data_IF_476709336517
#
_entry.id   IF_476709336517
#
_cell.length_a   1.000
_cell.length_b   1.000
_cell.length_c   1.000
_cell.angle_alpha   90.00
_cell.angle_beta   90.00
_cell.angle_gamma   90.00
#
_symmetry.space_group_name_H-M   'P 1'
#
loop_
_entity.id
_entity.type
_entity.pdbx_description
1 polymer ?
#
# COMPACT_ATOMS: atom_id res chain seq x y z
N UNK A 1 -13.30 3.34 -36.54
CA UNK A 1 -12.93 2.03 -35.61
C UNK A 1 -11.63 1.71 -34.93
N UNK A 2 -11.06 1.33 -36.53
CA UNK A 2 -9.58 0.47 -36.68
C UNK A 2 -8.54 1.66 -36.01
N UNK A 3 -8.67 3.05 -36.15
CA UNK A 3 -7.61 4.28 -36.40
C UNK A 3 -7.74 4.15 -34.37
N UNK A 4 -9.06 4.09 -34.01
CA UNK A 4 -9.02 4.37 -32.55
C UNK A 4 -8.68 3.79 -32.07
N UNK A 5 -8.53 1.94 -32.09
CA UNK A 5 -8.13 1.68 -31.26
C UNK A 5 -6.65 1.40 -31.34
N UNK A 6 -6.18 1.50 -32.67
CA UNK A 6 -4.82 1.78 -32.84
C UNK A 6 -4.23 2.58 -31.93
N UNK A 7 -5.03 3.91 -31.35
CA UNK A 7 -4.61 5.02 -30.68
C UNK A 7 -4.71 4.55 -28.85
N UNK A 8 -5.26 3.63 -28.67
CA UNK A 8 -5.76 3.45 -27.52
C UNK A 8 -4.99 2.62 -26.69
N UNK A 9 -4.20 1.34 -28.63
CA UNK A 9 -3.24 0.16 -27.92
C UNK A 9 -1.74 1.00 -27.66
N UNK A 10 -1.34 2.24 -28.53
CA UNK A 10 -0.05 3.40 -28.32
C UNK A 10 -0.24 3.62 -27.28
N UNK A 11 -1.03 4.70 -26.51
CA UNK A 11 -1.40 5.15 -25.40
C UNK A 11 -0.53 3.99 -24.47
N UNK A 12 -1.11 2.71 -24.42
CA UNK A 12 -1.36 1.80 -23.21
C UNK A 12 0.23 1.25 -23.17
N UNK A 13 0.70 0.90 -24.13
CA UNK A 13 2.54 0.88 -24.25
C UNK A 13 3.27 1.96 -24.26
N UNK A 14 3.15 2.64 -24.66
CA UNK A 14 3.65 4.08 -24.25
C UNK A 14 3.62 4.53 -22.89
N UNK A 15 2.66 4.65 -22.42
CA UNK A 15 2.20 4.94 -21.08
C UNK A 15 2.53 4.17 -19.99
N UNK A 16 1.75 2.58 -20.75
CA UNK A 16 1.97 1.64 -19.54
C UNK A 16 3.22 1.25 -19.48
N UNK A 17 3.75 0.61 -20.51
CA UNK A 17 5.24 -0.15 -20.20
C UNK A 17 6.50 0.61 -19.49
N UNK A 18 6.26 2.21 -19.25
CA UNK A 18 7.34 3.19 -18.48
C UNK A 18 7.09 2.67 -17.44
N UNK A 19 5.75 3.14 -16.97
CA UNK A 19 5.04 2.84 -15.68
C UNK A 19 5.44 1.84 -15.02
N UNK A 20 4.93 0.92 -15.90
CA UNK A 20 5.69 -0.66 -15.29
C UNK A 20 6.96 -0.89 -15.10
N UNK A 21 7.81 -0.93 -15.78
CA UNK A 21 9.15 -0.84 -15.20
C UNK A 21 10.12 -0.11 -14.47
N UNK A 22 9.46 1.20 -14.17
CA UNK A 22 9.99 2.15 -13.50
C UNK A 22 9.27 1.77 -12.21
N UNK A 23 8.00 1.70 -12.03
CA UNK A 23 7.02 1.16 -11.15
C UNK A 23 7.21 -0.39 -10.21
N UNK A 24 7.84 -0.74 -11.11
CA UNK A 24 8.45 -2.62 -10.39
C UNK A 24 9.42 -2.00 -9.86
N UNK A 25 10.64 -1.82 -10.30
CA UNK A 25 12.17 -1.26 -10.11
C UNK A 25 12.12 -0.80 -8.59
N UNK A 26 11.17 0.26 -8.63
CA UNK A 26 11.01 1.34 -7.80
C UNK A 26 10.12 0.39 -6.21
N UNK A 27 9.32 -0.25 -6.59
CA UNK A 27 8.69 -0.70 -5.01
C UNK A 27 9.57 -1.87 -4.94
N UNK A 28 10.46 -2.55 -6.05
CA UNK A 28 11.66 -3.54 -5.24
C UNK A 28 12.78 -2.59 -4.52
N UNK A 29 13.12 -1.67 -4.91
CA UNK A 29 13.95 -0.64 -4.11
C UNK A 29 13.27 -0.37 -2.89
N UNK A 30 12.12 0.09 -3.00
CA UNK A 30 12.05 0.63 -1.75
C UNK A 30 11.55 -0.76 -0.36
N UNK A 31 11.10 -2.06 -0.72
CA UNK A 31 11.13 -3.03 -0.12
C UNK A 31 12.77 -3.46 0.58
N UNK A 32 13.73 -3.09 -0.78
CA UNK A 32 14.97 -3.49 -0.17
C UNK A 32 15.52 -2.63 0.81
N UNK A 33 15.19 -0.91 1.08
CA UNK A 33 15.64 0.05 1.78
C UNK A 33 14.48 -0.24 2.93
N UNK A 34 13.07 -0.09 2.94
CA UNK A 34 12.12 -0.20 4.19
C UNK A 34 12.93 -1.09 4.88
N UNK A 35 13.03 -2.74 4.37
CA UNK A 35 13.33 -3.53 5.39
C UNK A 35 14.04 -3.44 6.21
N UNK A 36 15.01 -2.71 6.40
CA UNK A 36 15.60 -2.26 7.18
C UNK A 36 15.15 -1.69 8.44
N UNK A 37 14.32 -0.91 8.26
CA UNK A 37 13.37 0.43 9.25
C UNK A 37 12.40 -0.29 9.32
N UNK A 38 11.65 -1.56 9.36
CA UNK A 38 10.65 -2.00 9.09
C UNK A 38 10.37 -2.19 10.63
N UNK A 39 10.70 -2.29 11.58
CA UNK A 39 10.47 -1.82 13.25
C UNK A 39 9.51 -0.78 13.33
N UNK A 40 9.88 0.58 12.24
CA UNK A 40 8.66 1.66 12.48
C UNK A 40 7.26 1.17 11.50
N UNK A 41 6.08 1.47 12.60
CA UNK A 41 4.90 0.97 12.13
C UNK A 41 4.50 1.04 10.52
N UNK A 42 4.66 2.83 10.32
CA UNK A 42 4.41 3.44 9.17
C UNK A 42 5.50 2.85 7.99
N UNK A 43 7.41 2.51 8.25
CA UNK A 43 7.78 1.88 7.72
C UNK A 43 7.22 0.74 7.00
N UNK A 44 6.82 -0.19 8.07
CA UNK A 44 6.12 -1.94 8.10
C UNK A 44 5.31 -1.53 7.00
N UNK A 45 4.26 -0.53 7.10
CA UNK A 45 2.90 -0.28 6.12
C UNK A 45 3.39 -0.19 5.12
N UNK A 46 4.58 1.17 4.73
CA UNK A 46 4.79 1.12 3.54
C UNK A 46 5.92 0.07 2.82
N UNK A 47 6.59 -1.10 3.22
CA UNK A 47 7.43 -2.20 2.80
C UNK A 47 5.76 -2.97 2.69
N UNK A 48 4.77 -3.37 3.26
CA UNK A 48 3.47 -4.08 2.59
C UNK A 48 3.25 -3.19 1.69
N UNK A 49 2.81 -1.91 1.25
CA UNK A 49 2.48 -1.25 0.35
C UNK A 49 3.19 -1.39 -0.84
N UNK A 50 4.48 -2.04 -0.95
CA UNK A 50 5.22 -1.63 -1.72
C UNK A 50 5.18 -3.39 -2.75
N UNK A 51 4.88 -4.44 -1.83
CA UNK A 51 4.71 -5.59 -2.28
C UNK A 51 3.33 -5.42 -2.88
N UNK A 52 2.32 -5.43 -2.27
CA UNK A 52 1.16 -4.85 -3.03
C UNK A 52 1.21 -4.33 -4.01
N UNK A 53 1.61 -3.05 -4.42
CA UNK A 53 2.03 -2.17 -5.62
C UNK A 53 3.04 -3.13 -6.66
N UNK A 54 3.51 -4.31 -6.17
CA UNK A 54 4.27 -4.70 -7.23
C UNK A 54 2.62 -6.45 -7.80
N UNK A 55 2.28 -6.34 -7.18
CA UNK A 55 1.11 -6.77 -7.29
C UNK A 55 -0.02 -6.46 -8.59
N UNK A 56 -0.40 -5.08 -8.17
CA UNK A 56 -1.30 -4.44 -8.96
C UNK A 56 -0.54 -4.08 -10.16
N UNK A 57 0.46 -4.05 -10.09
CA UNK A 57 1.71 -3.75 -11.67
C UNK A 57 1.91 -4.79 -12.09
N UNK A 58 1.54 -5.70 -11.85
CA UNK A 58 1.99 -7.33 -12.81
C UNK A 58 0.16 -8.12 -12.89
N UNK A 59 -0.60 -7.80 -12.23
CA UNK A 59 -2.10 -8.51 -12.00
C UNK A 59 -2.45 -7.50 -12.75
N UNK A 60 -2.52 -5.56 -12.55
CA UNK A 60 -3.54 -4.75 -12.98
C UNK A 60 -2.70 -4.52 -14.32
N UNK A 61 -1.41 -3.88 -14.65
CA UNK A 61 -0.82 -2.91 -15.75
C UNK A 61 -0.29 -3.64 -16.40
N UNK A 62 0.12 -4.67 -16.31
CA UNK A 62 1.30 -5.70 -16.84
C UNK A 62 -0.01 -6.78 -18.38
N UNK A 63 -0.68 -6.95 -17.18
CA UNK A 63 -1.78 -8.08 -18.26
C UNK A 63 -2.83 -6.97 -18.83
N UNK A 64 -3.07 -5.55 -18.56
CA UNK A 64 -3.92 -4.23 -19.29
C UNK A 64 -3.00 -4.43 -20.83
N UNK A 65 -1.17 -4.00 -20.68
CA UNK A 65 -0.48 -3.78 -21.55
C UNK A 65 -0.67 -4.78 -22.90
N UNK A 66 -0.42 -5.96 -22.03
CA UNK A 66 -0.68 -7.36 -23.12
C UNK A 66 -2.05 -7.48 -23.66
N UNK A 67 -3.15 -6.90 -22.73
CA UNK A 67 -4.36 -7.46 -23.53
C UNK A 67 -5.38 -5.92 -24.51
N UNK A 68 -4.66 -4.98 -23.86
CA UNK A 68 -4.91 -3.38 -25.23
C UNK A 68 -4.05 -3.38 -25.44
N UNK A 69 -3.02 -3.75 -25.58
CA UNK A 69 -1.86 -2.78 -26.14
C UNK A 69 -1.12 -3.71 -27.05
N UNK A 70 -1.35 -5.14 -26.83
CA UNK A 70 -0.42 -6.29 -27.79
C UNK A 70 -1.83 -7.21 -28.36
N UNK A 71 -3.04 -6.80 -28.00
CA UNK A 71 -4.56 -7.57 -28.24
C UNK A 71 -4.02 -9.28 -27.75
N UNK A 72 -3.37 -9.58 -26.87
CA UNK A 72 -3.19 -10.80 -26.08
C UNK A 72 -3.93 -10.83 -25.27
N UNK A 73 -5.05 -11.50 -24.73
CA UNK A 73 -6.61 -11.58 -24.19
C UNK A 73 -6.25 -12.93 -23.55
N UNK A 74 -5.53 -13.24 -22.47
CA UNK A 74 -5.93 -14.78 -22.14
C UNK A 74 -7.42 -14.93 -21.15
N UNK A 75 -7.88 -13.82 -20.60
CA UNK A 75 -9.26 -13.68 -20.50
C UNK A 75 -10.58 -14.06 -21.27
N UNK A 76 -10.34 -14.38 -22.11
CA UNK A 76 -10.88 -14.55 -23.15
C UNK A 76 -10.89 -16.22 -23.59
N UNK A 77 -9.58 -16.62 -23.71
CA UNK A 77 -9.62 -17.97 -23.66
C UNK A 77 -9.46 -18.63 -21.75
N UNK A 78 -8.91 -18.59 -21.21
CA UNK A 78 -8.98 -18.87 -19.95
C UNK A 78 -9.92 -18.95 -18.66
N UNK A 79 -10.44 -19.91 -18.24
CA UNK A 79 -11.54 -19.40 -17.65
C UNK A 79 -11.33 -19.20 -15.89
N UNK A 80 -10.38 -19.98 -15.62
CA UNK A 80 -9.75 -19.49 -14.37
C UNK A 80 -8.62 -17.76 -14.60
N UNK A 81 -7.82 -17.62 -15.58
CA UNK A 81 -7.17 -16.34 -15.58
C UNK A 81 -8.37 -15.56 -15.43
N UNK A 82 -9.80 -15.49 -16.47
CA UNK A 82 -10.62 -14.33 -16.40
C UNK A 82 -11.14 -14.52 -14.80
N UNK A 83 -11.29 -15.06 -13.94
CA UNK A 83 -11.59 -15.89 -12.61
C UNK A 83 -10.85 -14.51 -11.90
N UNK A 84 -9.54 -14.92 -11.86
CA UNK A 84 -8.55 -14.97 -11.22
C UNK A 84 -7.73 -13.17 -11.68
N UNK A 85 -7.70 -13.25 -12.40
CA UNK A 85 -7.63 -11.27 -13.05
C UNK A 85 -7.81 -10.31 -12.29
N UNK A 86 -9.49 -10.15 -12.78
CA UNK A 86 -9.90 -9.44 -11.86
C UNK A 86 -10.09 -9.29 -10.40
N UNK A 87 -10.63 -10.13 -9.58
CA UNK A 87 -10.26 -10.69 -7.97
C UNK A 87 -9.20 -9.87 -7.69
N UNK A 88 -8.00 -10.23 -8.15
CA UNK A 88 -6.92 -10.14 -7.59
C UNK A 88 -6.34 -8.66 -7.71
N UNK A 89 -6.59 -8.33 -9.10
CA UNK A 89 -6.60 -6.33 -9.49
C UNK A 89 -7.08 -6.11 -8.18
N UNK A 90 -8.78 -5.94 -8.26
CA UNK A 90 -9.03 -5.43 -7.40
C UNK A 90 -9.29 -5.74 -5.90
N UNK A 91 -8.73 -6.54 -5.04
CA UNK A 91 -8.28 -6.90 -4.18
C UNK A 91 -7.42 -6.13 -3.68
N UNK A 92 -5.62 -6.33 -4.12
CA UNK A 92 -4.37 -5.63 -4.64
C UNK A 92 -4.63 -3.92 -4.75
N UNK A 93 -5.75 -3.43 -5.21
CA UNK A 93 -6.19 -2.28 -5.36
C UNK A 93 -6.43 -1.66 -4.27
N UNK A 94 -7.48 -2.12 -3.38
CA UNK A 94 -8.03 -1.77 -2.14
C UNK A 94 -7.27 -1.66 -0.94
N UNK A 95 -6.15 -2.96 -1.46
CA UNK A 95 -5.29 -3.19 -0.04
C UNK A 95 -4.22 -2.28 -0.43
N UNK A 96 -3.69 -1.58 -1.45
CA UNK A 96 -2.67 -0.16 -1.40
C UNK A 96 -3.10 0.55 -0.92
N UNK A 97 -4.61 1.28 -1.17
CA UNK A 97 -5.14 2.41 -0.78
C UNK A 97 -5.44 2.07 0.49
N UNK A 98 -6.12 0.96 1.33
CA UNK A 98 -6.04 1.12 2.79
C UNK A 98 -5.17 0.78 3.52
N UNK A 99 -3.76 0.48 2.97
CA UNK A 99 -2.46 0.67 3.63
C UNK A 99 -2.00 2.18 3.66
N UNK A 100 -2.26 3.21 2.19
CA UNK A 100 -2.09 4.10 2.04
C UNK A 100 -2.75 5.53 3.46
N UNK A 101 -3.89 4.59 3.52
CA UNK A 101 -4.69 5.44 4.66
C UNK A 101 -4.34 4.92 6.02
N UNK A 102 -4.01 3.70 6.20
CA UNK A 102 -3.39 3.40 7.54
C UNK A 102 -1.53 3.53 7.82
N UNK A 103 -1.34 3.83 7.14
CA UNK A 103 0.16 4.61 7.00
C UNK A 103 -0.28 6.26 7.39
N UNK A 104 -1.10 6.82 6.87
CA UNK A 104 -1.93 7.94 7.34
C UNK A 104 -2.34 8.39 8.22
N UNK A 105 -2.93 7.39 8.87
CA UNK A 105 -3.38 7.46 10.07
C UNK A 105 -2.34 6.75 11.04
N UNK A 106 -1.76 6.21 11.03
CA UNK A 106 0.12 5.73 11.78
C UNK A 106 0.79 6.93 12.15
N UNK A 107 1.06 8.14 10.40
CA UNK A 107 1.90 9.13 11.38
C UNK A 107 0.71 9.90 12.16
N UNK A 108 -0.72 10.16 11.88
CA UNK A 108 -1.12 11.49 12.11
C UNK A 108 -1.40 10.83 13.74
N UNK A 109 -1.36 9.49 14.29
CA UNK A 109 -1.30 8.96 15.89
C UNK A 109 0.31 9.26 16.34
N UNK A 110 1.19 9.18 15.21
CA UNK A 110 2.54 9.13 16.06
C UNK A 110 2.57 10.78 16.24
N UNK A 111 2.31 11.47 15.44
CA UNK A 111 2.15 13.03 15.27
C UNK A 111 1.31 13.88 16.68
N UNK A 112 0.61 12.89 17.25
CA UNK A 112 -0.09 13.42 18.51
C UNK A 112 0.41 13.52 19.94
N UNK A 113 0.07 14.97 20.58
CA UNK A 113 1.02 15.31 21.80
C UNK A 113 0.43 13.88 23.20
N UNK A 114 -0.94 13.67 23.07
CA UNK A 114 -1.32 12.81 24.13
C UNK A 114 -0.43 11.03 23.55
N UNK A 115 0.03 10.63 25.16
CA UNK A 115 0.85 9.38 24.83
C UNK A 115 -0.58 8.13 24.27
N UNK A 116 -1.69 8.33 24.55
CA UNK A 116 -2.74 7.50 24.70
C UNK A 116 -3.22 7.07 23.24
N UNK A 117 -2.90 8.04 22.34
CA UNK A 117 -2.94 8.02 21.02
C UNK A 117 -1.58 7.63 20.36
N UNK A 118 -0.39 8.34 20.87
CA UNK A 118 0.70 7.74 19.94
C UNK A 118 1.11 5.99 20.19
N UNK A 119 0.73 5.31 21.23
CA UNK A 119 0.66 4.13 21.74
C UNK A 119 0.08 3.36 20.86
N UNK A 120 -0.94 3.57 19.83
CA UNK A 120 -1.76 2.87 18.64
C UNK A 120 -0.50 2.92 17.79
N UNK A 121 0.06 3.74 17.83
CA UNK A 121 1.13 3.73 16.21
C UNK A 121 2.36 2.78 17.08
N UNK A 122 1.81 1.14 17.29
CA UNK A 122 3.03 0.10 17.53
C UNK A 122 2.73 -0.55 16.13
N UNK A 123 3.99 -1.18 16.10
CA UNK A 123 4.41 -2.01 15.08
C UNK A 123 3.26 -3.38 15.56
N UNK A 124 2.70 -3.71 15.87
CA UNK A 124 1.61 -5.00 16.51
C UNK A 124 0.83 -4.45 16.11
N UNK A 125 0.40 -3.40 16.15
CA UNK A 125 -1.10 -2.81 15.68
C UNK A 125 -1.53 -2.56 14.31
N UNK A 126 -0.42 -2.20 13.85
CA UNK A 126 0.13 -2.17 12.29
C UNK A 126 -0.08 -3.36 11.74
N UNK A 127 0.39 -4.37 12.63
CA UNK A 127 0.84 -6.21 11.74
C UNK A 127 -0.72 -6.25 11.77
N UNK A 128 -1.39 -5.73 12.52
CA UNK A 128 -2.91 -6.91 12.68
C UNK A 128 -4.10 -5.56 11.89
N UNK A 129 -3.64 -4.16 11.91
CA UNK A 129 -4.68 -3.58 11.15
C UNK A 129 -4.08 -3.97 9.27
N UNK A 130 -3.01 -4.10 9.15
CA UNK A 130 -2.62 -4.46 7.68
C UNK A 130 -3.06 -5.49 7.44
N UNK A 131 -3.02 -6.83 8.20
CA UNK A 131 -3.52 -8.26 8.08
C UNK A 131 -5.25 -8.91 8.19
N UNK A 132 -6.08 -7.75 8.90
CA UNK A 132 -7.22 -7.27 9.08
C UNK A 132 -7.33 -7.01 7.67
N UNK A 133 -7.06 -5.95 6.77
CA UNK A 133 -7.53 -5.59 5.68
C UNK A 133 -7.50 -6.16 4.34
N UNK A 134 -6.17 -6.90 4.35
CA UNK A 134 -5.73 -7.96 3.65
C UNK A 134 -7.06 -8.58 3.41
N UNK A 135 -6.78 -9.82 4.42
CA UNK A 135 -7.92 -10.65 4.89
C UNK A 135 -9.31 -10.09 4.38
N UNK A 136 -10.04 -8.94 4.56
CA UNK A 136 -11.06 -8.14 4.39
C UNK A 136 -11.67 -8.05 2.93
N UNK A 137 -10.13 -7.71 2.24
CA UNK A 137 -10.18 -7.30 0.71
C UNK A 137 -10.24 -8.20 0.06
N UNK A 138 -9.45 -9.25 0.45
CA UNK A 138 -9.97 -10.90 -0.16
C UNK A 138 -11.25 -11.37 0.04
N UNK A 139 -11.26 -11.19 0.94
CA UNK A 139 -12.91 -12.21 0.78
C UNK A 139 -13.89 -11.18 -0.08
N UNK A 140 -14.15 -9.45 0.25
CA UNK A 140 -14.72 -8.66 -0.09
C UNK A 140 -14.70 -9.01 -1.93
N UNK A 141 -13.79 -9.67 -2.47
CA UNK A 141 -12.60 -9.74 -4.03
C UNK A 141 -13.61 -11.27 -4.35
N UNK A 142 -14.09 -12.61 -3.04
CA UNK A 142 -14.56 -13.95 -3.68
C UNK A 142 -15.72 -13.99 -4.52
N UNK A 143 -16.74 -12.76 -4.50
CA UNK A 143 -17.75 -12.88 -5.41
C UNK A 143 -17.32 -12.51 -7.24
N UNK A 144 -16.27 -12.30 -7.59
CA UNK A 144 -15.69 -11.65 -8.39
C UNK A 144 -15.40 -13.36 -9.15
N UNK A 145 -14.73 -14.30 -8.38
CA UNK A 145 -14.66 -15.94 -8.61
C UNK A 145 -16.23 -16.28 -8.54
N UNK A 146 -17.01 -15.76 -8.24
CA UNK A 146 -17.72 -16.62 -8.98
C UNK A 146 -18.84 -16.24 -9.54
N UNK A 147 -19.08 -14.83 -10.10
CA UNK A 147 -19.95 -14.12 -10.83
C UNK A 147 -19.15 -14.02 -12.37
N UNK A 148 -17.61 -14.21 -12.58
CA UNK A 148 -17.34 -13.81 -13.77
C UNK A 148 -17.25 -15.44 -14.63
N UNK A 149 -17.77 -15.04 -15.68
CA UNK A 149 -17.48 -16.14 -16.70
C UNK A 149 -17.53 -15.70 -18.13
N UNK A 150 -16.55 -16.52 -19.23
CA UNK A 150 -16.57 -16.77 -20.11
C UNK A 150 -17.76 -16.76 -21.08
N UNK A 151 -18.73 -15.55 -21.55
CA UNK A 151 -19.55 -15.41 -22.48
C UNK A 151 -19.11 -14.84 -23.72
N UNK A 152 -19.95 -15.88 -24.75
CA UNK A 152 -19.81 -15.57 -26.21
C UNK A 152 -20.76 -14.45 -26.36
N UNK A 153 -20.17 -13.83 -27.41
CA UNK A 153 -20.80 -11.76 -28.03
C UNK A 153 -21.75 -12.72 -28.75
N UNK A 154 -22.99 -12.53 -28.77
CA UNK A 154 -23.84 -12.63 -29.48
C UNK A 154 -24.01 -12.39 -30.88
N UNK A 155 -23.37 -10.98 -30.60
CA UNK A 155 -23.26 -10.36 -32.19
C UNK A 155 -21.79 -10.47 -32.24
N UNK A 156 -20.59 -10.60 -32.56
CA UNK A 156 -19.63 -10.86 -32.89
C UNK A 156 -18.63 -12.35 -32.68
N UNK A 157 -19.82 -13.25 -32.03
CA UNK A 157 -19.04 -14.43 -32.04
C UNK A 157 -17.58 -14.48 -30.94
N UNK A 158 -17.31 -13.22 -30.37
CA UNK A 158 -16.09 -13.14 -30.05
C UNK A 158 -16.66 -13.11 -28.36
N UNK A 159 -15.98 -14.49 -27.92
CA UNK A 159 -15.59 -14.63 -26.03
C UNK A 159 -14.88 -13.71 -25.01
N UNK A 160 -16.09 -13.07 -24.14
CA UNK A 160 -15.18 -11.94 -22.92
C UNK A 160 -15.79 -12.70 -21.42
N UNK A 161 -14.71 -12.12 -20.92
CA UNK A 161 -14.83 -12.19 -19.46
C UNK A 161 -16.01 -10.81 -19.00
N UNK A 162 -16.71 -11.96 -18.48
CA UNK A 162 -17.50 -10.47 -18.30
C UNK A 162 -19.09 -11.22 -17.21
N UNK A 163 -19.50 -10.41 -16.13
CA UNK A 163 -20.41 -10.38 -15.26
C UNK A 163 -21.53 -11.47 -16.04
N UNK A 164 -21.87 -12.83 -15.59
CA UNK A 164 -22.63 -13.61 -14.95
C UNK A 164 -23.87 -12.38 -14.56
N UNK A 165 -25.21 -12.69 -15.62
CA UNK A 165 -26.58 -11.68 -15.41
C UNK A 165 -27.18 -11.82 -13.48
N UNK A 166 -26.28 -10.99 -12.71
CA UNK A 166 -26.39 -10.55 -11.33
C UNK A 166 -26.57 -9.15 -11.46
N UNK A 167 -27.29 -8.68 -11.75
CA UNK A 167 -28.03 -7.08 -11.46
C UNK A 167 -27.39 -6.88 -10.60
N UNK A 168 -28.23 -6.96 -9.51
CA UNK A 168 -27.71 -7.14 -8.11
C UNK A 168 -25.74 -6.39 -7.50
N UNK A 169 -25.31 -7.71 -7.88
CA UNK A 169 -23.94 -7.59 -7.77
C UNK A 169 -23.58 -6.37 -8.84
N UNK A 170 -23.45 -6.66 -10.25
CA UNK A 170 -22.81 -5.57 -10.80
C UNK A 170 -23.47 -3.94 -10.67
N UNK A 171 -24.61 -3.60 -10.19
CA UNK A 171 -25.29 -2.66 -9.80
C UNK A 171 -24.14 -1.96 -8.83
N UNK A 172 -24.45 -2.94 -7.43
CA UNK A 172 -23.57 -2.93 -6.10
C UNK A 172 -21.80 -1.99 -6.13
N UNK A 173 -21.63 -3.09 -7.63
CA UNK A 173 -19.82 -3.02 -7.93
C UNK A 173 -20.13 -1.41 -8.50
N UNK A 174 -20.73 -0.75 -9.60
CA UNK A 174 -20.77 0.27 -10.20
C UNK A 174 -21.35 1.10 -9.43
N UNK A 175 -21.79 1.18 -8.50
CA UNK A 175 -22.80 2.78 -8.12
C UNK A 175 -22.40 2.84 -6.65
N UNK A 176 -21.88 1.47 -6.21
CA UNK A 176 -21.72 1.47 -4.49
C UNK A 176 -20.31 1.56 -4.51
N UNK A 177 -20.18 0.07 -4.51
CA UNK A 177 -18.21 -0.47 -4.09
C UNK A 177 -17.03 0.42 -4.62
N UNK A 178 -17.38 0.68 -6.18
CA UNK A 178 -15.93 1.39 -6.95
C UNK A 178 -16.24 2.58 -6.29
N UNK A 179 -17.71 3.69 -6.39
CA UNK A 179 -16.88 5.13 -6.24
C UNK A 179 -16.81 5.42 -4.61
N UNK A 180 -17.13 4.63 -3.50
CA UNK A 180 -16.72 4.28 -2.58
C UNK A 180 -15.92 4.02 -2.10
N UNK A 181 -15.13 2.64 -2.20
CA UNK A 181 -13.94 2.06 -1.99
C UNK A 181 -12.89 2.23 -2.33
N UNK A 182 -13.07 2.83 -3.45
CA UNK A 182 -12.03 3.47 -4.65
C UNK A 182 -11.71 4.78 -4.80
N UNK A 183 -12.84 5.67 -4.39
CA UNK A 183 -12.87 7.09 -4.29
C UNK A 183 -13.01 7.60 -3.12
N UNK A 184 -14.23 7.95 -2.63
CA UNK A 184 -14.66 8.89 -1.17
C UNK A 184 -13.79 8.01 -0.11
N UNK A 185 -14.16 6.95 -0.04
CA UNK A 185 -13.41 6.44 1.52
C UNK A 185 -12.29 6.59 1.52
N UNK A 186 -11.16 6.34 0.67
CA UNK A 186 -9.72 6.75 0.61
C UNK A 186 -9.45 8.19 0.57
N UNK A 187 -10.14 9.12 -0.08
CA UNK A 187 -10.12 10.57 0.11
C UNK A 187 -10.41 10.86 1.01
N UNK A 188 -11.16 11.09 2.09
CA UNK A 188 -11.74 11.09 2.89
C UNK A 188 -11.10 11.10 3.65
N UNK A 189 -10.19 9.97 4.15
CA UNK A 189 -9.39 9.55 5.47
C UNK A 189 -8.24 10.29 5.24
N UNK A 190 -7.74 10.04 3.57
CA UNK A 190 -5.99 10.77 3.60
C UNK A 190 -6.09 12.34 3.60
N UNK A 191 -7.17 13.10 2.90
CA UNK A 191 -6.81 14.42 3.50
C UNK A 191 -7.27 14.64 4.78
N UNK A 192 -7.95 13.88 5.78
CA UNK A 192 -8.41 14.51 7.29
C UNK A 192 -7.31 14.05 7.90
N UNK A 193 -6.37 12.67 7.94
CA UNK A 193 -5.47 12.31 8.56
C UNK A 193 -4.03 13.05 7.70
N UNK A 194 -4.03 13.35 6.52
CA UNK A 194 -3.19 14.29 6.29
C UNK A 194 -3.05 15.84 6.90
N UNK A 195 -4.34 16.48 6.95
CA UNK A 195 -4.42 17.75 7.49
C UNK A 195 -3.98 17.92 9.07
N UNK A 196 -4.62 16.95 9.44
CA UNK A 196 -4.44 16.55 10.94
C UNK A 196 -2.99 16.19 11.42
N UNK A 197 -2.23 15.34 10.86
CA UNK A 197 -0.69 15.04 10.47
C UNK A 197 -0.07 16.48 10.52
N UNK A 198 -0.05 17.05 9.25
CA UNK A 198 0.47 18.29 9.33
C UNK A 198 0.31 19.60 10.25
N UNK A 199 -1.14 19.57 11.00
CA UNK A 199 -1.15 20.54 12.15
C UNK A 199 -0.23 20.46 13.06
N UNK A 200 -0.36 19.07 13.59
CA UNK A 200 0.11 18.75 14.73
C UNK A 200 2.01 18.64 14.62
N UNK A 201 2.50 18.54 13.38
CA UNK A 201 4.12 18.28 13.24
C UNK A 201 4.67 19.76 13.46
N UNK A 202 3.91 21.08 13.03
CA UNK A 202 4.07 22.13 12.77
C UNK A 202 4.63 22.47 14.50
N UNK A 203 3.37 21.83 15.09
CA UNK A 203 3.59 22.44 16.83
C UNK A 203 4.54 21.30 17.81
N UNK A 204 5.59 20.28 16.88
CA UNK A 204 6.25 19.03 17.82
C UNK A 204 7.55 19.57 18.03
N UNK A 205 7.98 19.84 19.34
CA UNK A 205 9.52 19.67 20.07
C UNK A 205 9.14 18.57 20.56
N UNK A 206 10.07 17.46 19.71
CA UNK A 206 10.31 16.21 20.43
C UNK A 206 12.09 16.35 20.37
N UNK A 207 12.46 15.33 20.81
CA UNK A 207 13.92 14.84 21.02
C UNK A 207 14.65 14.94 19.17
N UNK A 208 15.70 15.39 19.42
CA UNK A 208 16.78 15.81 17.50
C UNK A 208 16.16 14.46 16.67
N UNK A 209 16.86 13.46 17.11
CA UNK A 209 17.07 11.75 16.37
C UNK A 209 15.71 11.39 15.82
N UNK A 210 15.15 11.45 16.87
CA UNK A 210 13.53 10.88 16.86
C UNK A 210 12.43 11.59 15.84
N UNK A 211 12.77 13.20 15.78
CA UNK A 211 12.19 13.77 15.13
C UNK A 211 12.70 13.77 13.27
N UNK A 212 14.10 13.60 12.85
CA UNK A 212 13.85 13.73 11.91
C UNK A 212 13.50 12.66 10.76
N UNK A 213 13.57 11.79 11.34
CA UNK A 213 13.30 9.64 10.62
C UNK A 213 11.32 10.44 10.89
N UNK A 214 10.92 10.53 11.88
CA UNK A 214 9.37 11.17 11.50
C UNK A 214 9.13 12.01 11.00
N UNK A 215 9.88 13.06 10.50
CA UNK A 215 9.63 14.43 9.76
C UNK A 215 9.94 13.74 7.77
N UNK A 216 10.77 12.82 7.59
CA UNK A 216 11.04 12.37 6.86
C UNK A 216 9.57 11.55 5.84
N UNK A 217 9.04 10.76 7.28
CA UNK A 217 8.49 9.56 6.44
C UNK A 217 7.18 10.32 6.67
N UNK A 218 6.67 11.68 7.21
CA UNK A 218 5.65 12.21 7.33
C UNK A 218 5.78 13.02 5.93
N UNK A 219 6.92 13.58 5.90
CA UNK A 219 6.94 14.98 4.03
C UNK A 219 6.60 13.45 3.15
N UNK A 220 7.36 12.25 3.18
CA UNK A 220 6.86 11.43 2.07
C UNK A 220 5.30 11.59 1.72
N UNK A 221 4.61 10.67 3.30
CA UNK A 221 3.41 10.21 2.58
C UNK A 221 2.54 11.73 2.61
N UNK A 222 2.69 13.32 3.34
CA UNK A 222 1.99 14.53 2.74
C UNK A 222 2.23 14.67 1.56
N UNK A 223 3.34 14.19 0.35
CA UNK A 223 3.64 14.33 -0.76
C UNK A 223 2.85 13.56 -1.76
N UNK A 224 2.86 12.25 -1.13
CA UNK A 224 2.06 10.89 -1.74
C UNK A 224 0.15 11.27 -1.94
N UNK A 225 -0.41 11.82 -0.70
CA UNK A 225 -1.89 11.94 -0.69
C UNK A 225 -1.77 12.94 -1.68
N UNK A 226 -1.50 13.85 -2.27
CA UNK A 226 -2.00 14.85 -3.77
C UNK A 226 -2.08 14.23 -4.80
N UNK A 227 -0.98 12.88 -5.08
CA UNK A 227 -0.83 12.49 -6.28
C UNK A 227 -1.92 11.43 -6.21
N UNK A 228 -2.06 10.89 -5.16
CA UNK A 228 -2.92 9.49 -4.95
C UNK A 228 -4.79 10.17 -5.07
N UNK A 229 -4.61 11.76 -4.59
CA UNK A 229 -6.51 12.36 -5.01
C UNK A 229 -6.38 12.55 -6.14
N UNK A 230 -5.54 13.11 -7.05
CA UNK A 230 -5.51 13.47 -8.12
C UNK A 230 -5.81 12.05 -9.26
N UNK A 231 -5.07 11.31 -8.94
CA UNK A 231 -5.19 9.68 -9.77
C UNK A 231 -6.30 8.84 -9.60
N UNK A 232 -6.86 8.85 -8.34
CA UNK A 232 -8.10 8.14 -7.80
C UNK A 232 -9.56 9.20 -8.27
N UNK A 233 -9.23 10.27 -7.94
CA UNK A 233 -10.76 11.28 -8.12
C UNK A 233 -10.39 11.05 -9.75
N UNK A 234 -9.51 11.65 -10.73
CA UNK A 234 -9.95 11.50 -11.68
C UNK A 234 -10.53 10.05 -12.51
N UNK A 235 -9.90 8.92 -12.10
CA UNK A 235 -10.43 7.53 -12.54
C UNK A 235 -12.36 7.22 -12.25
N UNK A 236 -12.16 7.78 -11.14
CA UNK A 236 -13.78 7.56 -10.61
C UNK A 236 -14.68 8.26 -11.26
N UNK A 237 -13.96 9.52 -11.17
CA UNK A 237 -15.68 10.46 -12.26
C UNK A 237 -15.13 10.27 -13.23
N UNK A 238 -14.43 9.68 -14.10
CA UNK A 238 -14.75 9.48 -15.31
C UNK A 238 -15.06 7.85 -15.65
N UNK A 239 -15.42 6.67 -14.87
CA UNK A 239 -15.78 5.49 -14.32
C UNK A 239 -17.10 6.32 -14.30
N UNK A 240 -17.67 6.74 -13.46
CA UNK A 240 -19.28 7.10 -13.11
C UNK A 240 -19.38 7.84 -14.00
N UNK A 241 -19.28 8.66 -15.06
CA UNK A 241 -19.86 9.55 -16.20
C UNK A 241 -19.89 8.57 -17.12
N UNK A 242 -19.16 7.62 -17.57
CA UNK A 242 -19.10 6.50 -18.40
C UNK A 242 -20.39 5.53 -18.06
N UNK A 243 -20.68 5.06 -16.61
CA UNK A 243 -21.65 4.27 -16.10
C UNK A 243 -23.05 4.90 -16.20
N UNK A 244 -23.58 6.57 -15.66
CA UNK A 244 -24.29 7.18 -15.72
C UNK A 244 -25.01 7.03 -17.76
N UNK A 245 -23.89 8.04 -18.28
CA UNK A 245 -24.40 8.20 -20.05
C UNK A 245 -24.40 7.07 -20.85
N UNK A 246 -24.10 5.39 -19.69
CA UNK A 246 -24.32 4.22 -20.65
C UNK A 246 -25.50 3.85 -21.65
N UNK A 247 -26.93 4.10 -21.22
CA UNK A 247 -28.07 4.03 -21.77
C UNK A 247 -28.01 4.86 -22.61
N UNK A 248 -27.75 6.11 -22.72
CA UNK A 248 -27.91 7.85 -23.92
C UNK A 248 -27.46 7.28 -25.06
N UNK A 249 -27.64 7.77 -26.18
CA UNK A 249 -27.48 7.50 -27.70
C UNK A 249 -26.27 8.24 -27.95
N UNK A 250 -25.19 7.67 -27.92
CA UNK A 250 -23.54 8.04 -28.26
C UNK A 250 -23.49 8.17 -29.76
N UNK A 251 -22.88 9.14 -30.34
CA UNK A 251 -22.12 9.29 -31.71
C UNK A 251 -20.92 8.27 -31.63
N UNK A 252 -20.46 7.43 -33.07
CA UNK A 252 -19.09 6.67 -33.17
C UNK A 252 -18.08 7.85 -32.43
N UNK A 253 -17.60 8.77 -32.62
CA UNK A 253 -16.48 10.28 -32.40
C UNK A 253 -16.52 9.84 -30.70
N UNK A 254 -18.17 10.36 -29.94
CA UNK A 254 -17.63 10.58 -28.44
C UNK A 254 -17.93 9.00 -27.77
N UNK A 255 -17.99 7.87 -28.66
CA UNK A 255 -17.31 6.73 -28.18
C UNK A 255 -16.04 6.84 -28.11
N UNK A 256 -15.29 6.74 -29.09
CA UNK A 256 -13.72 6.81 -29.41
C UNK A 256 -13.37 7.93 -28.64
N UNK A 257 -13.69 8.93 -28.55
CA UNK A 257 -13.01 10.40 -27.12
C UNK A 257 -13.55 9.70 -25.75
N UNK A 258 -14.29 8.82 -25.39
CA UNK A 258 -14.38 8.21 -24.10
C UNK A 258 -13.62 7.29 -23.90
N UNK A 259 -13.00 6.31 -25.09
CA UNK A 259 -12.71 5.44 -24.76
C UNK A 259 -10.77 6.29 -24.75
N UNK A 260 -10.38 6.76 -25.65
CA UNK A 260 -9.07 7.36 -25.34
C UNK A 260 -9.38 7.71 -23.80
N UNK A 261 -9.79 8.57 -23.49
CA UNK A 261 -10.17 9.52 -22.14
C UNK A 261 -10.03 8.44 -21.04
N UNK A 262 -10.90 7.04 -21.27
CA UNK A 262 -10.57 5.99 -20.25
C UNK A 262 -9.14 5.15 -19.97
N UNK A 263 -8.30 5.38 -20.63
CA UNK A 263 -7.45 4.78 -21.35
C UNK A 263 -6.19 5.76 -20.34
N UNK A 264 -6.21 6.92 -20.75
CA UNK A 264 -5.25 7.86 -20.48
C UNK A 264 -5.66 7.91 -18.61
N UNK A 265 -6.59 8.17 -18.33
CA UNK A 265 -6.99 8.12 -16.90
C UNK A 265 -6.73 6.76 -16.23
N UNK A 266 -7.13 5.67 -16.80
CA UNK A 266 -6.74 4.18 -16.21
C UNK A 266 -5.24 4.10 -16.04
N UNK A 267 -4.34 4.46 -17.00
CA UNK A 267 -2.68 4.48 -16.40
C UNK A 267 -2.27 5.74 -15.88
N UNK A 268 -3.02 7.02 -15.29
CA UNK A 268 -2.78 8.09 -14.61
C UNK A 268 -3.17 7.14 -13.67
N UNK A 269 -4.05 6.69 -13.43
CA UNK A 269 -4.06 5.44 -11.81
C UNK A 269 -2.96 4.96 -11.68
N UNK A 270 -2.34 4.38 -11.98
CA UNK A 270 -1.57 3.56 -11.79
C UNK A 270 0.16 3.84 -11.82
N UNK A 271 0.09 5.31 -11.94
CA UNK A 271 1.29 6.08 -11.60
C UNK A 271 1.31 6.27 -9.68
N UNK A 272 0.07 6.08 -9.38
CA UNK A 272 0.20 5.61 -8.13
C UNK A 272 0.44 4.78 -7.09
N UNK A 273 0.83 3.81 -8.01
CA UNK A 273 1.61 2.23 -7.56
C UNK A 273 3.08 2.46 -7.74
N UNK A 274 3.28 3.09 -8.78
CA UNK A 274 4.80 3.00 -9.73
C UNK A 274 6.04 4.58 -8.74
N UNK A 275 4.76 5.92 -8.32
CA UNK A 275 5.69 7.05 -7.93
C UNK A 275 5.88 6.95 -6.35
N UNK A 276 5.79 5.89 -5.46
CA UNK A 276 6.26 5.79 -3.78
C UNK A 276 8.03 5.84 -3.86
N UNK A 277 8.74 5.44 -4.47
CA UNK A 277 9.85 5.11 -4.38
C UNK A 277 10.56 6.89 -5.24
N UNK A 278 10.42 6.86 -5.99
CA UNK A 278 10.62 8.38 -6.45
C UNK A 278 10.18 9.96 -5.63
N UNK A 279 9.29 9.69 -5.16
CA UNK A 279 8.61 10.56 -4.25
C UNK A 279 9.50 10.00 -2.66
N UNK A 280 9.89 8.87 -2.39
CA UNK A 280 10.81 8.94 -0.90
C UNK A 280 12.36 9.55 -1.06
N UNK A 281 12.53 9.07 -2.55
CA UNK A 281 13.96 9.65 -3.14
C UNK A 281 14.06 11.19 -3.09
N UNK A 282 12.98 11.47 -3.28
CA UNK A 282 12.49 12.94 -3.52
C UNK A 282 12.84 13.95 -1.79
N UNK A 283 11.83 13.73 -1.16
CA UNK A 283 11.55 14.25 0.26
C UNK A 283 12.66 13.82 1.40
N UNK A 284 13.22 12.66 1.11
CA UNK A 284 13.90 12.12 2.23
C UNK A 284 15.59 11.84 1.82
N UNK A 285 16.45 12.95 2.76
CA UNK A 285 17.53 12.59 2.89
C UNK A 285 18.51 11.25 3.00
N UNK A 286 17.95 11.06 3.56
CA UNK A 286 18.65 9.16 4.39
C UNK A 286 17.73 8.00 3.73
N UNK A 287 17.01 8.65 3.14
CA UNK A 287 16.53 7.67 1.77
C UNK A 287 17.38 7.34 0.72
N UNK A 288 17.86 8.82 0.44
CA UNK A 288 18.93 9.60 -0.93
C UNK A 288 20.12 8.74 -0.63
N UNK A 289 20.44 8.83 0.85
CA UNK A 289 22.03 8.48 1.21
C UNK A 289 21.90 6.63 1.03
N UNK A 290 20.79 6.00 2.03
CA UNK A 290 20.54 4.44 2.02
C UNK A 290 20.46 4.11 0.17
N UNK A 291 20.19 4.52 -0.52
CA UNK A 291 20.24 4.38 -1.75
C UNK A 291 21.05 4.62 -2.81
N UNK A 292 21.54 5.63 -2.48
CA UNK A 292 23.62 6.25 -2.88
C UNK A 292 24.40 4.86 -2.57
N UNK A 293 24.14 4.43 -0.89
CA UNK A 293 25.17 3.26 -0.76
C UNK A 293 24.41 2.14 -1.58
N UNK A 294 23.58 2.31 -1.75
CA UNK A 294 23.31 1.15 -2.06
C UNK A 294 23.87 0.62 -3.73
N UNK A 295 23.94 1.87 -4.74
CA UNK A 295 24.70 1.88 -5.79
C UNK A 295 25.88 1.93 -5.61
N UNK A 296 26.42 2.97 -4.87
CA UNK A 296 28.08 3.13 -4.60
C UNK A 296 28.40 1.93 -4.25
N UNK A 297 28.28 1.15 -3.20
CA UNK A 297 28.69 0.47 -2.21
C UNK A 297 28.62 -1.39 -2.83
N UNK A 298 28.33 -1.21 -4.21
CA UNK A 298 28.16 -2.65 -4.60
C UNK A 298 29.95 -3.10 -4.46
N UNK A 299 30.99 -1.86 -4.56
CA UNK A 299 32.55 -2.46 -4.38
C UNK A 299 32.59 -2.35 -2.71
N UNK A 300 32.12 -2.18 -1.52
CA UNK A 300 32.23 -2.45 -0.57
C UNK A 300 31.45 -3.74 0.32
N UNK A 301 31.73 -4.53 0.13
CA UNK A 301 31.57 -6.10 1.55
C UNK A 301 31.81 -5.51 2.56
N UNK A 302 30.62 -5.68 3.44
CA UNK A 302 31.06 -5.26 5.27
C UNK A 302 30.49 -3.65 5.36
N UNK A 303 29.55 -3.24 6.20
CA UNK A 303 30.04 -2.36 7.60
C UNK A 303 28.11 -2.01 7.98
N UNK A 304 28.22 -2.68 9.25
CA UNK A 304 27.86 -2.66 10.33
C UNK A 304 26.59 -2.39 10.74
N UNK A 305 26.05 -3.54 11.52
CA UNK A 305 25.14 -3.88 12.23
C UNK A 305 24.93 -2.58 13.39
N UNK A 306 23.85 -1.73 13.66
CA UNK A 306 23.41 -0.80 15.17
C UNK A 306 24.54 0.33 15.77
N UNK A 307 25.11 1.38 15.37
CA UNK A 307 25.72 1.99 16.14
C UNK A 307 24.31 2.67 17.49
N UNK A 308 23.56 1.82 18.47
CA UNK A 308 23.34 2.65 19.43
C UNK A 308 24.43 2.92 19.75
N UNK A 309 24.45 4.78 19.99
CA UNK A 309 26.10 4.77 20.64
C UNK A 309 24.92 4.99 22.04
N UNK A 310 25.76 4.28 23.08
CA UNK A 310 25.67 5.29 24.66
C UNK A 310 26.39 6.31 24.83
N UNK A 311 26.04 7.28 25.11
CA UNK A 311 26.31 8.22 25.59
C UNK A 311 27.85 8.10 26.38
N UNK A 312 28.83 8.19 26.26
CA UNK A 312 29.66 8.59 27.35
C UNK A 312 29.64 9.11 28.64
N UNK A 313 29.45 8.23 29.67
CA UNK A 313 29.55 8.43 31.38
C UNK A 313 31.05 9.16 31.56
N UNK A 314 31.26 10.43 31.15
CA UNK A 314 33.13 11.09 31.91
C UNK A 314 32.85 10.55 33.25
N UNK A 315 34.22 9.53 32.86
CA UNK A 315 34.58 9.84 34.79
C UNK A 315 35.92 10.00 35.08
N UNK A 316 36.48 11.35 35.19
CA UNK A 316 37.49 12.05 35.77
C UNK A 316 37.57 10.95 37.15
N UNK A 317 38.87 10.33 37.37
CA UNK A 317 39.26 9.98 38.56
C UNK A 317 38.93 10.92 40.29
N UNK A 318 38.81 9.56 41.04
CA UNK A 318 39.91 9.32 42.49
C UNK A 318 39.79 7.95 42.46
N UNK A 319 40.72 7.68 43.14
CA UNK A 319 40.92 6.54 44.03
C UNK A 319 40.47 6.53 45.22
N UNK A 320 39.53 5.87 46.05
CA UNK A 320 39.53 5.57 47.40
C UNK A 320 38.73 3.94 47.87
N UNK A 321 39.28 2.95 48.36
CA UNK A 321 39.12 1.88 48.97
C UNK A 321 38.31 1.81 49.85
N UNK A 322 37.11 1.54 50.08
CA UNK A 322 36.19 1.20 51.26
C UNK A 322 35.21 -0.10 51.09
N UNK A 323 35.52 -1.24 51.61
CA UNK A 323 34.22 -1.68 51.92
C UNK A 323 32.89 -2.81 51.91
N UNK A 324 33.17 -3.54 50.93
CA UNK A 324 31.49 -4.97 50.92
C UNK A 324 30.41 -4.31 51.99
N UNK A 325 29.99 -4.30 51.54
CA UNK A 325 28.42 -4.34 52.28
C UNK A 325 27.30 -5.18 51.11
N UNK A 326 27.12 -5.78 50.96
CA UNK A 326 26.09 -6.93 50.73
C UNK A 326 24.45 -6.08 51.06
N UNK A 327 23.88 -5.67 49.70
CA UNK A 327 22.85 -5.33 49.95
C UNK A 327 21.51 -6.17 48.97
N UNK A 328 20.84 -6.64 49.12
CA UNK A 328 19.93 -7.57 48.71
C UNK A 328 18.72 -6.78 48.08
N UNK A 329 18.72 -7.57 46.87
CA UNK A 329 17.82 -7.01 45.92
C UNK A 329 16.23 -7.06 46.40
N UNK A 330 14.99 -6.13 45.90
CA UNK A 330 14.03 -6.26 46.50
C UNK A 330 13.53 -7.23 45.31
N UNK A 331 12.33 -8.37 46.05
CA UNK A 331 11.48 -9.43 45.29
C UNK A 331 10.07 -8.45 44.97
N UNK A 332 9.87 -8.84 43.36
CA UNK A 332 8.63 -8.13 42.85
C UNK A 332 8.32 -9.13 41.33
N UNK A 333 8.70 -10.27 41.45
CA UNK A 333 7.91 -10.83 40.11
C UNK A 333 8.11 -12.71 40.43
N UNK A 334 7.37 -12.81 41.26
CA UNK A 334 6.50 -14.47 41.61
C UNK A 334 5.08 -14.76 42.13
N UNK A 335 4.30 -14.77 41.43
CA UNK A 335 3.22 -15.46 41.84
C UNK A 335 2.03 -15.95 40.32
N UNK A 336 2.26 -17.00 40.07
CA UNK A 336 1.66 -17.71 39.14
C UNK A 336 2.46 -19.18 38.78
N UNK A 337 1.41 -19.88 38.63
CA UNK A 337 1.74 -21.30 38.46
C UNK A 337 2.81 -21.93 39.65
N UNK A 338 1.74 -22.61 40.34
CA UNK A 338 1.63 -23.93 41.04
C UNK A 338 1.07 -24.36 41.72
N UNK A 339 -0.54 -24.69 40.84
CA UNK A 339 -1.12 -25.24 41.84
C UNK A 339 -1.22 -26.70 41.33
N UNK A 340 -0.25 -28.28 41.69
CA UNK A 340 -0.80 -29.41 41.39
C UNK A 340 -0.37 -29.97 42.85
N UNK A 341 -1.67 -30.52 43.93
CA UNK A 341 -1.11 -31.44 44.66
C UNK A 341 -0.33 -32.50 44.23
N UNK A 342 1.05 -33.28 45.27
CA UNK A 342 0.56 -34.86 44.97
C UNK A 342 -0.31 -35.30 45.57
N UNK A 343 -0.38 -36.70 45.06
CA UNK A 343 -1.00 -37.46 45.03
C UNK A 343 -0.28 -39.12 46.55
N UNK A 344 -0.88 -39.06 47.12
CA UNK A 344 -0.45 -40.03 48.22
C UNK A 344 -1.15 -41.27 47.97
N UNK A 345 0.07 -42.31 47.49
CA UNK A 345 -0.21 -43.62 47.51
C UNK A 345 0.33 -44.08 48.80
N UNK A 346 -0.48 -44.97 49.62
CA UNK A 346 -0.08 -45.71 50.44
C UNK A 346 -0.93 -46.83 50.00
N UNK A 347 0.42 -48.19 49.86
CA UNK A 347 -0.15 -49.76 49.74
C UNK A 347 0.65 -50.35 50.76
N UNK A 348 0.12 -51.16 51.76
CA UNK A 348 0.39 -52.29 52.55
C UNK A 348 0.95 -53.46 51.75
#
# INVERSE_FOLDING_TARGET
MSSTNGLTSLITIYGGLPIFICGTLGNLLNIRLLWRTRRNPCAFIFLVTSFINCIVLFYGLFTRILSVGFYLDWSTTNRIWCKTRTSFSQASFYISFTCSCLASIDRFLASCRQEKYRKLSRLSTAIWAVSLSIIFWLGLSIPYLVYLELLPSSTTGSTSCSLVRNDVFSNYQKYFAFPVYYGLLPSIILIIAGLLTYRNTTKLQIGRQRQVVQKQLTSMMLIQIPIILFSTLSYVIFTEYSTFTATMVKSTDQKAVELVIRNIVSITCYITFACPFFVFLASSKTFREDAKMLFLCQKINLWRPNQIQPHSITAAGNIQSTSMRTHQMPSYFTTMVNHIKPITINEE
#
